data_IF_352292324435
#
_entry.id   IF_352292324435
#
_cell.length_a   1.000
_cell.length_b   1.000
_cell.length_c   1.000
_cell.angle_alpha   90.00
_cell.angle_beta   90.00
_cell.angle_gamma   90.00
#
_symmetry.space_group_name_H-M   'P 1'
#
loop_
_entity.id
_entity.type
_entity.pdbx_description
1 polymer ?
#
# COMPACT_ATOMS: atom_id res chain seq x y z
N UNK A 1 2.58 16.77 -5.69
CA UNK A 1 3.13 16.35 -3.93
C UNK A 1 2.17 14.65 -4.26
N UNK A 2 2.51 13.72 -4.10
CA UNK A 2 1.96 12.53 -4.07
C UNK A 2 0.81 12.29 -3.17
N UNK A 3 -0.61 11.60 -3.60
CA UNK A 3 -1.58 10.85 -2.13
C UNK A 3 -0.84 9.66 -1.44
N UNK A 4 -1.31 9.39 -0.76
CA UNK A 4 -0.79 8.44 0.15
C UNK A 4 -1.87 7.55 1.30
N UNK A 5 -2.27 6.78 1.64
CA UNK A 5 -2.99 6.30 2.50
C UNK A 5 -2.54 6.10 4.02
N UNK A 6 -2.90 6.88 5.06
CA UNK A 6 -2.18 7.32 6.26
C UNK A 6 -3.71 6.56 7.09
N UNK A 7 -2.85 5.92 8.35
CA UNK A 7 -3.81 5.28 8.92
C UNK A 7 -3.77 5.47 10.57
N UNK A 8 -5.30 5.55 10.95
CA UNK A 8 -5.75 6.35 12.32
C UNK A 8 -4.93 4.76 13.31
N UNK A 9 -4.30 5.16 14.40
CA UNK A 9 -4.56 3.70 15.07
C UNK A 9 -5.03 3.54 15.94
N UNK A 10 -5.90 5.04 16.71
CA UNK A 10 -6.79 5.33 17.54
C UNK A 10 -7.62 4.46 17.02
N UNK A 11 -8.52 4.38 15.56
CA UNK A 11 -9.47 4.01 15.65
C UNK A 11 -9.71 2.71 14.55
N UNK A 12 -8.04 1.67 14.65
CA UNK A 12 -7.97 1.07 14.01
C UNK A 12 -7.73 -0.35 14.87
N UNK A 13 -8.92 -0.95 14.65
CA UNK A 13 -9.38 -2.73 15.56
C UNK A 13 -8.67 -3.67 14.94
N UNK A 14 -7.88 -3.59 13.98
CA UNK A 14 -7.23 -4.96 13.13
C UNK A 14 -7.70 -5.47 12.81
N UNK A 15 -9.24 -5.65 12.34
CA UNK A 15 -9.63 -6.68 11.71
C UNK A 15 -9.46 -7.08 10.37
N UNK A 16 -8.46 -7.28 9.49
CA UNK A 16 -7.54 -7.22 8.74
C UNK A 16 -8.53 -7.28 7.19
N UNK A 17 -9.66 -6.47 7.29
CA UNK A 17 -10.88 -6.55 6.46
C UNK A 17 -10.04 -5.60 5.11
N UNK A 18 -9.27 -4.98 5.24
CA UNK A 18 -8.20 -3.63 4.43
C UNK A 18 -7.15 -4.63 3.79
N UNK A 19 -6.82 -5.88 4.30
CA UNK A 19 -5.73 -6.76 3.36
C UNK A 19 -6.57 -7.83 2.61
N UNK A 20 -7.60 -8.07 2.46
CA UNK A 20 -8.63 -8.57 2.14
C UNK A 20 -9.17 -8.18 0.64
N UNK A 21 -9.69 -6.98 1.55
CA UNK A 21 -10.27 -6.09 0.31
C UNK A 21 -9.22 -5.68 -0.88
N UNK A 22 -7.93 -5.60 -0.21
CA UNK A 22 -6.41 -5.46 -1.37
C UNK A 22 -6.10 -6.34 -2.37
N UNK A 23 -5.97 -7.89 -1.51
CA UNK A 23 -6.10 -8.85 -2.24
C UNK A 23 -6.96 -9.09 -3.13
N UNK A 24 -8.25 -8.64 -2.83
CA UNK A 24 -9.42 -9.03 -3.92
C UNK A 24 -9.30 -7.81 -5.57
N UNK A 25 -9.24 -6.65 -4.79
CA UNK A 25 -9.14 -6.01 -5.80
C UNK A 25 -8.35 -5.89 -6.85
N UNK A 26 -7.04 -6.93 -6.86
CA UNK A 26 -5.79 -7.44 -7.64
C UNK A 26 -6.15 -8.84 -7.77
N UNK A 27 -7.22 -9.23 -8.04
CA UNK A 27 -7.20 -10.83 -8.39
C UNK A 27 -8.10 -10.28 -10.13
N UNK A 28 -7.70 -11.48 -10.72
CA UNK A 28 -8.48 -10.93 -11.73
C UNK A 28 -10.80 -11.54 -11.90
N UNK A 29 -10.68 -12.22 -10.91
CA UNK A 29 -11.72 -12.51 -10.69
C UNK A 29 -12.67 -11.36 -10.04
N UNK A 30 -11.80 -10.74 -9.00
CA UNK A 30 -12.23 -9.89 -7.82
C UNK A 30 -13.33 -10.28 -6.77
N UNK A 31 -13.02 -11.51 -6.77
CA UNK A 31 -14.13 -12.51 -5.85
C UNK A 31 -13.15 -12.94 -4.58
N UNK A 32 -13.78 -12.80 -3.65
CA UNK A 32 -13.51 -13.28 -2.44
C UNK A 32 -13.22 -14.86 -2.39
N UNK A 33 -13.90 -15.01 -2.67
CA UNK A 33 -14.03 -16.96 -2.94
C UNK A 33 -13.34 -17.46 -3.88
N UNK A 34 -13.00 -17.18 -5.05
CA UNK A 34 -11.56 -17.52 -5.69
C UNK A 34 -10.07 -17.17 -5.22
N UNK A 35 -9.80 -16.14 -4.09
CA UNK A 35 -8.90 -16.12 -3.54
C UNK A 35 -7.92 -17.60 -2.70
N UNK A 36 -7.01 -17.76 -3.26
CA UNK A 36 -6.27 -19.10 -2.73
C UNK A 36 -5.11 -18.52 -1.79
N UNK A 37 -4.45 -19.27 -0.73
CA UNK A 37 -3.63 -18.66 0.31
C UNK A 37 -2.49 -18.50 -0.11
N UNK A 38 -2.00 -18.99 -2.06
CA UNK A 38 -0.45 -18.46 -2.59
C UNK A 38 -0.74 -16.76 -3.30
N UNK A 39 -2.43 -16.64 -3.31
CA UNK A 39 -2.61 -15.46 -3.87
C UNK A 39 -2.69 -14.33 -2.69
N UNK A 40 -2.61 -14.89 -1.46
CA UNK A 40 -3.04 -14.16 -0.46
C UNK A 40 -1.69 -13.43 -0.17
N UNK A 41 -1.26 -12.06 -1.17
CA UNK A 41 -0.37 -11.03 -0.89
C UNK A 41 -0.81 -9.76 -1.08
N UNK A 42 -1.35 -9.32 0.02
CA UNK A 42 -1.86 -7.61 0.11
C UNK A 42 -0.86 -6.96 -0.12
N UNK A 43 -1.01 -5.82 0.02
CA UNK A 43 -0.17 -4.77 -0.44
C UNK A 43 -0.39 -3.54 0.90
N UNK A 44 -1.07 -3.93 1.51
CA UNK A 44 -1.17 -3.14 3.19
C UNK A 44 -0.76 -4.21 4.01
N UNK A 45 -0.69 -3.85 5.19
CA UNK A 45 -0.53 -5.28 6.27
C UNK A 45 -1.06 -4.89 7.93
N UNK A 46 -1.90 -4.84 8.25
CA UNK A 46 -2.25 -4.93 9.82
C UNK A 46 -1.19 -5.27 10.37
N UNK A 47 -0.62 -4.28 11.54
CA UNK A 47 0.00 -4.45 12.74
C UNK A 47 -0.79 -4.70 14.04
N UNK A 48 -0.86 -5.69 14.84
CA UNK A 48 -1.14 -6.08 16.22
C UNK A 48 -0.61 -6.37 17.34
N UNK A 49 -0.12 -5.34 18.04
CA UNK A 49 0.05 -5.54 19.52
C UNK A 49 -0.35 -4.89 20.80
N UNK A 50 0.25 -5.66 21.57
CA UNK A 50 -1.03 -5.57 22.95
C UNK A 50 -1.55 -4.08 23.06
N UNK A 51 -1.06 -2.85 22.62
CA UNK A 51 -1.19 -1.71 23.01
C UNK A 51 -1.59 -0.93 22.24
N UNK A 52 -1.58 -1.01 20.96
CA UNK A 52 -1.90 -0.33 19.43
C UNK A 52 -2.18 -1.44 18.51
N UNK A 53 -3.04 -1.55 17.76
CA UNK A 53 -3.33 -1.69 16.19
C UNK A 53 -3.32 -0.48 15.32
N UNK A 54 -2.75 -1.39 14.33
CA UNK A 54 -2.68 0.13 13.20
C UNK A 54 -2.35 -0.56 11.62
N UNK A 55 -2.30 -0.52 10.72
CA UNK A 55 -2.28 -0.63 9.47
C UNK A 55 -0.84 0.26 8.84
N UNK A 56 0.07 -0.77 8.27
CA UNK A 56 1.30 -0.17 7.07
C UNK A 56 1.11 -0.48 5.96
N UNK A 57 1.59 0.54 4.95
CA UNK A 57 1.20 0.83 3.39
C UNK A 57 2.31 1.66 2.57
N UNK A 58 2.30 1.46 1.83
CA UNK A 58 3.37 2.24 0.93
C UNK A 58 3.08 3.63 1.15
N UNK A 59 3.88 4.86 1.81
CA UNK A 59 3.35 6.21 1.79
C UNK A 59 3.30 7.43 0.34
N UNK A 60 4.02 6.31 -0.69
CA UNK A 60 4.19 7.46 -2.06
C UNK A 60 5.15 7.96 -1.89
N UNK A 61 6.39 8.21 -1.55
CA UNK A 61 7.28 8.60 -0.88
C UNK A 61 7.74 9.94 -2.08
N UNK A 62 7.76 11.11 -1.92
CA UNK A 62 8.07 12.16 -3.01
C UNK A 62 9.34 12.09 -3.70
N UNK A 63 10.69 11.71 -3.04
CA UNK A 63 11.84 10.99 -3.70
C UNK A 63 11.51 9.43 -3.54
N UNK A 64 11.09 8.74 -3.80
CA UNK A 64 10.86 7.02 -3.75
C UNK A 64 12.32 6.70 -3.65
N UNK A 65 12.99 6.10 -2.52
CA UNK A 65 14.05 5.71 -2.08
C UNK A 65 14.34 3.90 -3.13
N UNK A 66 13.20 3.75 -2.85
CA UNK A 66 12.66 2.52 -3.46
C UNK A 66 12.99 2.50 -5.13
N UNK A 67 12.68 3.20 -5.54
CA UNK A 67 12.89 3.37 -7.39
C UNK A 67 14.30 3.88 -7.63
N UNK A 68 14.93 4.65 -6.74
CA UNK A 68 16.47 5.23 -6.90
C UNK A 68 17.07 4.36 -6.64
N UNK A 69 17.04 3.23 -6.37
CA UNK A 69 17.55 2.14 -6.09
C UNK A 69 17.53 0.64 -6.98
N UNK A 70 16.50 1.08 -7.86
CA UNK A 70 16.24 0.29 -8.92
C UNK A 70 17.26 -0.12 -10.14
N UNK A 71 18.39 -1.11 -10.26
CA UNK A 71 19.01 -1.18 -11.02
C UNK A 71 18.20 -1.27 -12.30
N UNK A 72 17.34 -1.82 -12.79
CA UNK A 72 16.58 -1.89 -13.96
C UNK A 72 15.45 -1.20 -13.78
N UNK A 73 15.02 0.16 -13.62
CA UNK A 73 14.05 1.14 -12.98
C UNK A 73 12.41 0.23 -13.42
N UNK A 74 12.67 -0.80 -12.83
CA UNK A 74 11.00 -1.09 -12.95
C UNK A 74 10.10 -0.61 -11.58
N UNK A 75 10.47 0.40 -11.00
CA UNK A 75 9.60 1.37 -9.87
C UNK A 75 10.19 2.26 -10.58
N UNK A 76 8.62 3.44 -10.92
CA UNK A 76 8.61 4.70 -11.73
C UNK A 76 7.26 5.46 -11.00
N UNK A 77 7.41 7.01 -11.19
CA UNK A 77 6.16 7.84 -11.08
C UNK A 77 5.54 7.64 -12.41
N UNK A 78 4.35 7.87 -12.23
CA UNK A 78 3.37 7.77 -13.46
C UNK A 78 1.98 8.12 -12.94
N UNK A 79 1.09 9.30 -13.19
CA UNK A 79 0.13 9.72 -13.21
C UNK A 79 -0.11 9.81 -12.01
N UNK A 80 0.82 10.54 -11.05
CA UNK A 80 0.58 11.20 -9.49
C UNK A 80 0.96 9.91 -8.97
N UNK A 81 1.20 9.00 -8.70
CA UNK A 81 1.41 7.31 -8.04
C UNK A 81 2.86 6.61 -8.15
N UNK A 82 3.54 6.35 -7.39
CA UNK A 82 4.60 5.41 -7.78
C UNK A 82 4.09 3.64 -7.59
N UNK A 83 4.21 2.96 -8.83
CA UNK A 83 4.44 1.52 -9.07
C UNK A 83 5.28 0.89 -9.46
N UNK A 84 5.69 -0.64 -9.82
CA UNK A 84 6.34 -1.38 -10.29
C UNK A 84 5.36 -2.20 -11.24
N UNK A 85 6.56 -1.64 -12.56
CA UNK A 85 6.37 -2.39 -13.79
C UNK A 85 6.63 -3.42 -13.53
N UNK A 86 5.53 -4.60 -13.47
CA UNK A 86 6.34 -6.02 -13.40
C UNK A 86 7.01 -7.26 -14.57
N UNK A 87 6.74 -6.33 -15.93
CA UNK A 87 8.04 -6.97 -16.98
C UNK A 87 9.01 -6.55 -16.54
N UNK A 88 9.65 -5.70 -16.22
CA UNK A 88 11.04 -5.05 -15.71
C UNK A 88 11.48 -5.26 -15.08
N UNK A 89 10.94 -5.99 -13.66
CA UNK A 89 11.41 -6.53 -12.25
C UNK A 89 12.32 -7.50 -12.22
N UNK A 90 13.39 -7.96 -12.16
CA UNK A 90 14.34 -8.21 -11.56
C UNK A 90 14.40 -9.71 -10.34
N UNK A 91 13.49 -9.08 -9.47
CA UNK A 91 13.02 -9.61 -8.13
C UNK A 91 14.65 -9.41 -6.98
N UNK A 92 15.34 -8.52 -7.38
CA UNK A 92 16.60 -8.21 -6.50
C UNK A 92 16.40 -7.48 -5.24
N UNK A 93 15.47 -7.67 -4.96
CA UNK A 93 15.36 -7.00 -3.55
C UNK A 93 16.08 -5.61 -2.92
N UNK A 94 16.79 -5.26 -3.54
CA UNK A 94 16.86 -3.65 -3.28
C UNK A 94 16.54 -2.97 -2.88
N UNK A 95 15.03 -3.17 -3.30
CA UNK A 95 13.82 -1.97 -2.88
C UNK A 95 13.39 -2.31 -1.68
N UNK A 96 13.26 -3.25 -0.78
CA UNK A 96 12.90 -4.26 -0.01
C UNK A 96 13.80 -3.23 1.55
N UNK A 97 15.13 -3.34 0.96
CA UNK A 97 15.98 -2.42 1.83
C UNK A 97 16.24 -1.10 2.19
N UNK A 98 15.95 -0.41 0.85
CA UNK A 98 15.77 0.82 0.79
C UNK A 98 14.50 1.37 0.95
N UNK A 99 12.90 0.83 1.38
CA UNK A 99 12.02 0.89 1.91
C UNK A 99 11.58 1.34 3.45
N UNK A 100 11.88 2.74 4.11
CA UNK A 100 12.10 2.89 5.66
C UNK A 100 10.86 2.06 6.10
N UNK A 101 9.77 2.56 5.17
CA UNK A 101 8.45 1.91 5.71
C UNK A 101 8.27 0.64 5.79
N UNK A 102 9.18 -0.42 4.79
CA UNK A 102 8.81 -2.01 4.61
C UNK A 102 7.91 -2.18 4.19
N UNK A 103 7.57 -1.40 3.07
CA UNK A 103 6.26 -1.81 2.21
C UNK A 103 6.36 -2.25 0.71
N UNK A 104 7.57 -2.66 0.68
CA UNK A 104 8.05 -3.29 -0.59
C UNK A 104 8.14 -5.13 -0.46
N UNK A 105 7.20 -6.10 -0.84
CA UNK A 105 7.66 -6.99 -0.70
C UNK A 105 7.95 -7.68 -2.26
N UNK A 106 8.93 -8.59 -2.18
CA UNK A 106 9.25 -9.53 -3.33
C UNK A 106 8.19 -11.23 -3.23
N UNK A 107 7.63 -11.49 -4.02
CA UNK A 107 7.10 -13.00 -4.61
C UNK A 107 7.66 -13.74 -5.31
N UNK A 108 7.93 -14.47 -5.40
CA UNK A 108 7.57 -15.63 -6.34
C UNK A 108 6.51 -15.67 -7.08
N UNK A 109 6.50 -15.75 -8.74
CA UNK A 109 5.54 -16.43 -9.71
C UNK A 109 6.35 -17.13 -10.29
N UNK A 110 4.95 -17.83 -11.18
CA UNK A 110 5.56 -18.71 -12.00
C UNK A 110 6.74 -17.98 -13.35
N UNK A 111 6.28 -16.52 -13.43
CA UNK A 111 7.32 -15.32 -14.20
C UNK A 111 8.46 -14.81 -13.83
N UNK A 112 8.80 -16.07 -12.39
CA UNK A 112 10.04 -15.27 -11.97
C UNK A 112 9.20 -14.46 -10.12
N UNK A 113 10.12 -13.36 -9.95
CA UNK A 113 10.16 -12.76 -8.65
C UNK A 113 9.99 -11.37 -8.71
N UNK A 114 8.67 -10.94 -8.30
CA UNK A 114 8.42 -9.59 -8.56
C UNK A 114 8.09 -8.58 -7.41
N UNK A 115 8.87 -7.74 -7.59
CA UNK A 115 8.34 -6.95 -6.15
C UNK A 115 6.73 -6.15 -6.51
N UNK A 116 6.29 -6.00 -5.07
CA UNK A 116 4.79 -5.92 -4.90
C UNK A 116 4.98 -4.46 -4.26
N UNK A 117 4.45 -2.91 -4.17
CA UNK A 117 3.66 -2.60 -3.20
C UNK A 117 2.42 -1.61 -3.38
N UNK A 118 1.60 -1.55 -2.18
CA UNK A 118 0.59 -0.33 -2.91
C UNK A 118 0.79 0.64 -4.08
N UNK A 119 -0.22 0.41 -4.80
CA UNK A 119 -0.40 1.39 -6.25
C UNK A 119 -1.63 2.22 -6.31
N UNK A 120 -2.28 2.48 -5.08
CA UNK A 120 -3.68 3.39 -4.49
C UNK A 120 -4.44 2.92 -5.22
N UNK A 121 -4.19 1.93 -5.90
CA UNK A 121 -5.83 1.11 -6.57
C UNK A 121 -5.99 1.68 -8.02
N UNK A 122 -4.64 2.44 -8.69
CA UNK A 122 -5.33 3.16 -9.88
C UNK A 122 -6.06 2.97 -10.90
N UNK A 123 -6.09 1.16 -10.72
CA UNK A 123 -7.09 0.49 -11.99
C UNK A 123 -8.76 0.97 -11.03
N UNK A 124 -8.82 1.29 -10.13
CA UNK A 124 -10.08 1.77 -10.00
C UNK A 124 -10.63 3.42 -9.27
N UNK A 125 -11.57 3.24 -9.71
CA UNK A 125 -12.48 4.44 -10.11
C UNK A 125 -12.78 5.22 -8.60
N UNK A 126 -13.47 4.63 -7.90
CA UNK A 126 -13.48 4.49 -6.30
C UNK A 126 -12.22 4.53 -5.44
N UNK A 127 -11.00 4.52 -5.91
CA UNK A 127 -9.87 4.67 -5.30
C UNK A 127 -9.47 3.02 -4.66
N UNK A 128 -8.72 3.75 -3.24
CA UNK A 128 -8.07 2.30 -2.72
C UNK A 128 -9.29 1.45 -2.13
N UNK A 129 -9.68 0.22 -2.70
CA UNK A 129 -10.46 -1.06 -1.91
C UNK A 129 -9.89 -0.64 -0.19
N UNK A 130 -8.58 -0.37 -0.32
CA UNK A 130 -8.63 -0.77 1.32
C UNK A 130 -9.34 0.22 2.57
N UNK A 131 -9.46 1.69 1.95
CA UNK A 131 -10.53 2.39 2.61
C UNK A 131 -11.80 2.38 2.86
N UNK A 132 -12.19 2.40 1.15
CA UNK A 132 -13.43 1.88 1.20
C UNK A 132 -14.16 0.89 2.15
N UNK A 133 -13.40 -0.52 2.23
CA UNK A 133 -13.53 -1.32 3.20
C UNK A 133 -13.55 -1.47 4.84
N UNK A 134 -12.88 -0.25 5.07
CA UNK A 134 -12.50 -0.16 6.45
C UNK A 134 -13.46 0.31 7.49
N UNK A 135 -14.41 -0.89 8.26
CA UNK A 135 -15.59 -0.62 9.09
C UNK A 135 -15.57 0.85 10.17
N UNK A 136 -14.28 0.82 10.55
CA UNK A 136 -14.58 1.94 11.50
C UNK A 136 -13.59 3.76 10.82
N UNK A 137 -13.33 3.56 9.61
CA UNK A 137 -13.19 4.33 9.17
C UNK A 137 -11.89 4.77 8.96
N UNK A 138 -10.67 3.98 9.70
CA UNK A 138 -9.25 4.56 10.62
C UNK A 138 -8.40 4.21 8.86
N UNK A 139 -8.90 4.14 7.63
CA UNK A 139 -7.89 4.15 6.72
C UNK A 139 -8.43 5.45 5.93
N UNK A 140 -7.73 6.34 5.72
CA UNK A 140 -8.12 7.76 4.51
C UNK A 140 -6.96 7.86 3.58
N UNK A 141 -7.28 7.97 2.28
CA UNK A 141 -6.68 8.36 1.23
C UNK A 141 -5.82 9.86 1.00
N UNK A 142 -4.95 10.40 1.61
CA UNK A 142 -4.48 11.83 1.81
C UNK A 142 -3.44 12.04 1.08
N UNK A 143 -3.69 13.43 0.26
CA UNK A 143 -2.59 14.81 0.14
C UNK A 143 -2.18 15.34 0.97
N UNK A 144 -0.50 16.04 0.77
CA UNK A 144 -0.02 16.73 1.78
C UNK A 144 -0.58 17.70 2.12
N UNK A 145 -1.65 18.41 1.28
CA UNK A 145 -1.99 19.72 1.54
C UNK A 145 -3.39 19.52 2.74
N UNK A 146 -3.63 18.16 2.57
CA UNK A 146 -5.03 18.00 3.22
C UNK A 146 -4.57 17.48 5.10
N UNK A 147 -3.42 17.05 5.01
CA UNK A 147 -2.85 16.60 6.02
C UNK A 147 -2.23 17.85 7.08
N UNK A 148 -1.92 18.67 6.07
CA UNK A 148 -1.53 20.15 6.83
C UNK A 148 -2.50 20.87 7.11
N UNK A 149 -3.76 20.86 7.09
CA UNK A 149 -5.11 20.98 7.23
C UNK A 149 -5.67 20.31 8.56
N UNK A 150 -5.60 19.12 8.57
CA UNK A 150 -5.78 18.40 9.66
C UNK A 150 -5.49 18.66 10.75
N UNK A 151 -3.80 18.35 10.46
CA UNK A 151 -3.23 19.26 11.99
C UNK A 151 -3.22 20.63 12.77
N UNK A 152 -3.58 21.49 11.79
CA UNK A 152 -4.19 22.98 11.75
C UNK A 152 -5.31 22.48 13.03
N UNK A 153 -6.59 22.06 12.05
CA UNK A 153 -7.48 21.87 13.33
C UNK A 153 -7.51 20.64 14.17
N UNK A 154 -6.16 20.08 14.77
CA UNK A 154 -6.66 18.94 15.70
C UNK A 154 -5.53 19.74 16.78
N UNK A 155 -5.11 21.01 16.92
CA UNK A 155 -4.50 21.56 17.82
C UNK A 155 -5.61 22.10 18.96
N UNK A 156 -5.58 21.25 20.20
CA UNK A 156 -6.17 22.36 20.83
C UNK A 156 -5.78 23.11 21.60
N UNK A 157 -6.34 24.77 21.34
CA UNK A 157 -6.17 25.87 21.77
C UNK A 157 -5.73 26.05 23.42
#
# INVERSE_FOLDING_TARGET
MNRFIMADASACIGCRTCEVACVVSHQEQQNSAAVTTADFVPRIRVIKEDCFTTATVCHQCEDAPCANVCPVQAIRRDRGHIFVTPSRCIGCKSCMLACPFGAMTVVASASGAQAIKCDLCWHREAGPACVEACPTSALQCVDATNVQRQRLYSQPF
#
